data_IF_885576314551
#
_entry.id   IF_885576314551
#
_cell.length_a   1.000
_cell.length_b   1.000
_cell.length_c   1.000
_cell.angle_alpha   90.00
_cell.angle_beta   90.00
_cell.angle_gamma   90.00
#
_symmetry.space_group_name_H-M   'P 1'
#
loop_
_entity.id
_entity.type
_entity.pdbx_description
1 polymer ?
#
# COMPACT_ATOMS: atom_id res chain seq x y z
N UNK A 1 4.88 15.95 16.49
CA UNK A 1 5.01 14.53 16.61
C UNK A 1 5.57 13.84 17.50
N UNK A 2 5.14 12.91 17.86
CA UNK A 2 5.91 11.66 18.57
C UNK A 2 6.08 10.68 17.76
N UNK A 3 7.40 10.25 17.92
CA UNK A 3 7.88 9.57 16.44
C UNK A 3 7.60 7.82 17.12
N UNK A 4 8.22 6.76 16.86
CA UNK A 4 7.88 5.46 17.23
C UNK A 4 8.88 5.01 18.31
N UNK A 5 9.42 5.90 18.96
CA UNK A 5 10.80 5.84 19.93
C UNK A 5 9.67 6.57 21.07
N UNK A 6 8.36 7.43 20.87
CA UNK A 6 8.21 8.49 22.33
C UNK A 6 8.62 9.69 22.26
N UNK A 7 9.81 10.22 21.48
CA UNK A 7 9.89 11.27 21.07
C UNK A 7 9.52 12.25 20.53
N UNK A 8 9.11 13.55 21.03
CA UNK A 8 8.76 14.85 19.84
C UNK A 8 9.23 15.26 19.23
N UNK A 9 8.89 15.34 18.05
CA UNK A 9 9.63 15.40 16.93
C UNK A 9 8.81 16.89 16.14
N UNK A 10 9.53 18.09 15.97
CA UNK A 10 8.55 19.09 15.10
C UNK A 10 9.24 18.68 12.95
N UNK A 11 7.95 18.82 12.89
CA UNK A 11 7.99 17.92 10.92
C UNK A 11 7.20 19.49 10.35
N UNK A 12 7.84 20.27 9.74
CA UNK A 12 7.57 20.87 8.38
C UNK A 12 7.18 20.43 7.11
N UNK A 13 5.85 19.98 6.92
CA UNK A 13 5.62 19.40 5.49
C UNK A 13 4.42 20.27 4.49
N UNK A 14 4.12 20.53 3.34
CA UNK A 14 2.88 20.64 3.16
C UNK A 14 1.74 19.76 2.87
N UNK A 15 0.93 19.79 3.54
CA UNK A 15 -0.29 18.43 2.97
C UNK A 15 -0.63 18.34 1.85
N UNK A 16 -0.61 17.28 1.46
CA UNK A 16 -0.91 16.22 -0.11
C UNK A 16 -2.78 16.50 -0.19
N UNK A 17 -2.87 15.16 0.61
CA UNK A 17 -4.22 14.71 0.79
C UNK A 17 -4.19 13.92 2.25
N UNK A 18 -5.46 13.71 2.73
CA UNK A 18 -5.87 12.81 4.07
C UNK A 18 -6.24 11.60 3.40
N UNK A 19 -5.57 10.16 4.29
CA UNK A 19 -5.84 8.81 3.43
C UNK A 19 -6.45 8.17 5.21
N UNK A 20 -7.33 7.21 4.47
CA UNK A 20 -7.27 6.31 5.62
C UNK A 20 -6.97 4.73 5.27
N UNK A 21 -5.95 4.36 6.12
CA UNK A 21 -5.16 3.21 6.01
C UNK A 21 -6.11 1.80 7.09
N UNK A 22 -7.22 1.32 6.21
CA UNK A 22 -7.83 -0.06 6.75
C UNK A 22 -7.04 -0.98 7.53
N UNK A 23 -5.66 -1.33 7.03
CA UNK A 23 -4.73 -2.02 7.63
C UNK A 23 -4.35 -1.62 8.82
N UNK A 24 -4.06 -0.34 9.24
CA UNK A 24 -3.71 0.00 10.38
C UNK A 24 -4.80 0.78 11.31
N UNK A 25 -6.09 0.89 10.68
CA UNK A 25 -7.37 1.51 11.40
C UNK A 25 -6.48 2.96 11.68
N UNK A 26 -6.43 3.69 10.85
CA UNK A 26 -5.58 5.10 10.91
C UNK A 26 -5.76 5.84 9.43
N UNK A 27 -6.24 7.45 10.07
CA UNK A 27 -5.66 8.43 9.26
C UNK A 27 -4.62 8.60 9.07
N UNK A 28 -3.60 8.86 7.78
CA UNK A 28 -2.71 9.16 7.12
C UNK A 28 -3.00 10.80 6.57
N UNK A 29 -1.92 12.15 6.99
CA UNK A 29 -1.52 12.57 5.89
C UNK A 29 -0.25 12.48 5.25
N UNK A 30 -0.70 12.65 3.98
CA UNK A 30 0.06 12.18 2.75
C UNK A 30 0.31 13.81 2.88
N UNK A 31 1.88 13.98 2.80
CA UNK A 31 2.88 14.85 2.49
C UNK A 31 3.75 15.28 1.41
N UNK A 32 3.54 16.45 1.10
CA UNK A 32 5.07 16.82 -0.21
C UNK A 32 6.06 17.57 0.22
N UNK A 33 7.05 17.53 0.06
CA UNK A 33 8.39 18.44 -0.14
C UNK A 33 8.87 18.50 1.62
N UNK A 34 10.14 18.33 1.24
CA UNK A 34 11.01 18.06 2.42
C UNK A 34 11.36 16.73 3.42
N UNK A 35 12.97 16.27 2.94
CA UNK A 35 13.34 15.03 3.31
C UNK A 35 12.74 13.93 4.45
N UNK A 36 12.63 13.20 3.68
CA UNK A 36 11.92 11.68 4.82
C UNK A 36 10.27 11.47 5.52
N UNK A 37 9.81 12.68 5.27
CA UNK A 37 8.56 12.22 5.88
C UNK A 37 7.30 12.37 5.00
N UNK A 38 7.02 11.32 4.00
CA UNK A 38 6.06 10.92 3.26
C UNK A 38 4.81 10.95 3.33
N UNK A 39 4.53 10.22 5.13
CA UNK A 39 3.42 10.21 5.59
C UNK A 39 3.44 10.34 7.02
N UNK A 40 2.33 10.86 7.34
CA UNK A 40 2.06 11.63 8.88
C UNK A 40 0.91 11.02 9.51
N UNK A 41 1.23 9.96 10.69
CA UNK A 41 -0.05 9.27 10.99
C UNK A 41 -0.87 10.78 12.02
N UNK A 42 -1.59 10.56 11.80
CA UNK A 42 -2.49 12.28 12.65
C UNK A 42 -2.70 11.81 14.36
N UNK A 43 -2.87 10.42 14.44
CA UNK A 43 -2.76 9.97 15.90
C UNK A 43 -1.61 10.19 16.58
N UNK A 44 -0.53 10.75 15.94
CA UNK A 44 0.89 11.33 16.49
C UNK A 44 1.11 12.65 16.98
N UNK A 45 0.26 13.26 16.03
CA UNK A 45 0.29 14.38 16.27
C UNK A 45 -0.41 15.45 17.77
N UNK A 46 0.73 16.33 18.31
CA UNK A 46 0.31 16.52 19.31
C UNK A 46 -0.29 17.84 19.00
N UNK A 47 0.27 18.96 17.87
CA UNK A 47 0.02 20.36 17.90
C UNK A 47 0.34 20.39 16.22
N UNK A 48 -0.64 21.16 15.94
CA UNK A 48 -0.30 21.55 14.37
C UNK A 48 -0.65 22.89 14.21
N UNK A 49 0.06 23.84 13.74
CA UNK A 49 0.24 25.02 13.35
C UNK A 49 0.40 25.66 11.89
N UNK A 50 0.26 26.68 11.38
CA UNK A 50 0.31 26.89 9.46
C UNK A 50 1.89 27.39 10.73
N UNK A 51 2.56 26.96 9.15
CA UNK A 51 4.07 27.71 8.87
C UNK A 51 4.42 28.60 8.56
N UNK A 52 4.33 29.99 9.20
CA UNK A 52 4.75 31.44 8.39
C UNK A 52 5.92 31.86 8.38
N UNK A 53 6.66 30.95 7.78
CA UNK A 53 8.03 31.37 7.53
C UNK A 53 8.02 31.59 6.35
N UNK A 54 9.38 31.82 5.80
CA UNK A 54 10.16 31.79 4.46
C UNK A 54 9.73 30.60 3.77
N UNK A 55 9.42 30.48 2.68
CA UNK A 55 9.06 29.26 1.63
C UNK A 55 10.29 29.09 1.22
N UNK A 56 11.14 27.91 1.84
CA UNK A 56 12.26 27.33 1.37
C UNK A 56 11.90 26.72 0.21
N UNK A 57 12.35 26.49 -0.90
CA UNK A 57 11.98 25.69 -2.03
C UNK A 57 11.67 24.77 -1.89
N UNK A 58 10.72 23.54 -2.05
CA UNK A 58 9.89 22.25 -2.00
C UNK A 58 10.93 21.70 -2.88
N UNK A 59 12.16 20.85 -2.68
CA UNK A 59 12.87 20.02 -3.24
C UNK A 59 11.66 19.12 -4.14
N UNK A 60 12.30 19.27 -5.02
CA UNK A 60 11.53 18.22 -6.45
C UNK A 60 10.21 17.09 -5.86
N UNK A 61 9.42 17.26 -6.21
CA UNK A 61 8.53 16.20 -6.10
C UNK A 61 9.14 14.81 -6.01
N UNK A 62 9.26 13.95 -5.60
CA UNK A 62 9.99 12.88 -5.52
C UNK A 62 8.60 11.95 -6.41
N UNK A 63 9.17 11.70 -7.51
CA UNK A 63 8.07 11.35 -8.34
C UNK A 63 7.50 10.36 -8.12
N UNK A 64 6.14 9.92 -7.61
CA UNK A 64 5.97 8.35 -6.51
C UNK A 64 5.85 7.12 -8.11
N UNK A 65 6.78 6.27 -8.12
CA UNK A 65 7.08 5.21 -8.87
C UNK A 65 6.08 4.37 -8.19
N UNK A 66 5.13 4.27 -9.88
CA UNK A 66 3.79 2.91 -9.83
C UNK A 66 4.43 1.63 -10.51
N UNK A 67 4.16 0.44 -10.11
CA UNK A 67 4.27 -0.72 -10.77
C UNK A 67 2.92 -0.79 -10.91
N UNK A 68 2.89 -2.15 -11.52
CA UNK A 68 1.77 -2.91 -12.24
C UNK A 68 1.76 -4.31 -11.88
N UNK A 69 1.11 -5.01 -11.31
CA UNK A 69 0.95 -6.44 -11.23
C UNK A 69 -0.63 -7.17 -11.43
N UNK A 70 -0.27 -8.17 -12.48
CA UNK A 70 -1.47 -9.25 -13.02
C UNK A 70 -1.78 -9.89 -12.63
N UNK A 71 -3.15 -10.62 -11.92
CA UNK A 71 -3.54 -11.67 -11.27
C UNK A 71 -4.79 -12.01 -12.16
N UNK A 72 -4.85 -13.44 -12.01
CA UNK A 72 -6.09 -14.51 -12.09
C UNK A 72 -6.85 -14.86 -11.11
N UNK A 73 -7.53 -14.59 -11.17
CA UNK A 73 -9.04 -15.07 -9.80
C UNK A 73 -9.65 -15.85 -10.44
N UNK A 74 -9.95 -16.74 -9.16
CA UNK A 74 -10.90 -18.17 -9.72
C UNK A 74 -11.91 -17.86 -8.47
N UNK A 75 -13.26 -17.23 -9.55
CA UNK A 75 -14.23 -16.81 -8.75
C UNK A 75 -15.33 -18.01 -8.02
N UNK A 76 -14.33 -18.36 -6.73
CA UNK A 76 -15.06 -19.35 -6.07
C UNK A 76 -15.21 -18.53 -4.70
N UNK A 77 -16.40 -18.47 -3.83
CA UNK A 77 -16.96 -18.16 -3.14
C UNK A 77 -16.94 -16.64 -3.52
N UNK A 78 -17.58 -16.28 -3.95
CA UNK A 78 -17.29 -14.75 -4.35
C UNK A 78 -16.55 -13.91 -4.23
N UNK A 79 -15.35 -14.39 -4.79
CA UNK A 79 -13.27 -13.98 -4.53
C UNK A 79 -13.81 -13.07 -5.20
N UNK A 80 -13.80 -13.03 -6.53
CA UNK A 80 -13.89 -11.62 -7.49
C UNK A 80 -14.39 -10.59 -6.89
N UNK A 81 -15.93 -10.59 -6.10
CA UNK A 81 -16.47 -9.31 -5.26
C UNK A 81 -15.57 -8.80 -4.12
N UNK A 82 -15.19 -9.52 -3.20
CA UNK A 82 -14.15 -9.73 -2.23
C UNK A 82 -13.04 -8.76 -2.74
N UNK A 83 -12.71 -9.32 -3.63
CA UNK A 83 -11.11 -8.88 -4.38
C UNK A 83 -11.08 -7.14 -4.63
N UNK A 84 -12.41 -7.28 -5.47
CA UNK A 84 -12.48 -5.43 -5.65
C UNK A 84 -12.70 -5.16 -4.54
N UNK A 85 -13.79 -5.48 -3.55
CA UNK A 85 -13.66 -4.43 -2.39
C UNK A 85 -11.73 -4.25 -1.75
N UNK A 86 -11.55 -5.12 -1.48
CA UNK A 86 -10.04 -5.32 -0.64
C UNK A 86 -9.08 -4.24 -1.55
N UNK A 87 -9.49 -4.09 -2.72
CA UNK A 87 -8.55 -3.15 -3.62
C UNK A 87 -9.44 -2.18 -4.10
N UNK A 88 -10.46 -1.49 -3.42
CA UNK A 88 -11.34 -0.30 -4.02
C UNK A 88 -10.34 0.57 -4.17
N UNK A 89 -9.66 1.24 -3.71
CA UNK A 89 -8.65 2.59 -3.85
C UNK A 89 -7.58 2.59 -4.38
N UNK A 90 -7.08 1.11 -4.87
CA UNK A 90 -6.31 0.99 -6.16
C UNK A 90 -7.17 1.57 -7.65
N UNK A 91 -5.76 2.11 -8.48
CA UNK A 91 -6.78 1.93 -9.99
C UNK A 91 -6.04 0.19 -10.28
N UNK A 92 -7.40 0.06 -10.58
CA UNK A 92 -7.57 -1.36 -11.63
C UNK A 92 -8.16 -1.54 -12.89
N UNK A 93 -8.08 -2.40 -13.55
CA UNK A 93 -8.37 -3.04 -14.84
C UNK A 93 -8.98 -4.65 -14.57
N UNK A 94 -10.39 -5.15 -14.69
CA UNK A 94 -10.87 -6.24 -14.67
C UNK A 94 -11.14 -6.85 -16.21
N UNK A 95 -10.93 -8.20 -16.38
CA UNK A 95 -11.71 -8.40 -17.42
C UNK A 95 -11.83 -9.84 -17.38
N UNK A 96 -12.69 -10.63 -18.01
CA UNK A 96 -13.46 -11.69 -17.53
C UNK A 96 -12.75 -12.59 -18.87
N UNK A 97 -12.00 -13.76 -18.50
CA UNK A 97 -11.82 -14.87 -19.04
C UNK A 97 -13.02 -16.03 -19.66
N UNK A 98 -13.33 -16.30 -18.31
CA UNK A 98 -14.48 -17.36 -18.81
C UNK A 98 -15.54 -16.88 -17.23
N UNK A 99 -16.32 -18.16 -17.27
CA UNK A 99 -17.64 -17.91 -16.33
C UNK A 99 -16.97 -18.26 -14.82
N UNK A 100 -15.81 -18.10 -14.53
CA UNK A 100 -15.09 -18.28 -13.40
C UNK A 100 -14.02 -17.69 -13.01
N UNK A 101 -12.98 -17.00 -14.05
CA UNK A 101 -12.37 -16.73 -14.17
C UNK A 101 -11.61 -15.50 -14.78
N UNK A 102 -11.28 -14.63 -14.07
CA UNK A 102 -10.99 -13.12 -14.17
C UNK A 102 -9.46 -12.62 -14.21
N UNK A 103 -8.53 -11.99 -14.92
CA UNK A 103 -7.80 -11.61 -15.15
C UNK A 103 -8.36 -9.77 -14.30
N UNK A 104 -7.24 -9.59 -13.41
CA UNK A 104 -7.11 -8.10 -12.91
C UNK A 104 -5.74 -7.25 -13.22
N UNK A 105 -5.72 -6.18 -13.49
CA UNK A 105 -4.60 -5.61 -13.73
C UNK A 105 -4.57 -4.43 -12.59
N UNK A 106 -3.87 -4.12 -11.82
CA UNK A 106 -3.52 -3.33 -10.83
C UNK A 106 -2.19 -2.83 -10.54
N UNK A 107 -2.98 -1.44 -10.56
CA UNK A 107 -1.50 -0.08 -10.14
C UNK A 107 -1.21 -0.08 -8.83
N UNK A 108 0.13 -0.05 -7.82
CA UNK A 108 0.26 0.61 -6.78
C UNK A 108 1.41 1.38 -7.25
N UNK A 109 1.45 2.46 -6.16
CA UNK A 109 2.48 2.55 -5.67
C UNK A 109 4.09 2.02 -5.22
N UNK A 110 4.90 2.10 -5.46
CA UNK A 110 6.41 0.84 -5.46
C UNK A 110 6.49 0.52 -3.77
N UNK A 111 5.87 1.89 -3.22
CA UNK A 111 6.46 1.58 -1.64
C UNK A 111 5.20 0.99 -0.65
N UNK A 112 3.83 0.26 -1.79
CA UNK A 112 3.31 -0.40 -1.21
C UNK A 112 3.24 -1.60 -1.62
N UNK A 113 4.45 -2.01 -1.91
CA UNK A 113 4.48 -3.45 -2.20
C UNK A 113 4.70 -4.49 -1.28
N UNK A 114 4.98 -4.20 -0.41
CA UNK A 114 4.76 -5.38 1.20
C UNK A 114 3.49 -5.57 1.81
N UNK A 115 2.39 -4.44 1.13
CA UNK A 115 1.40 -4.37 1.83
C UNK A 115 0.52 -5.39 0.32
N UNK A 116 0.46 -4.81 -0.67
CA UNK A 116 0.38 -5.88 -2.07
C UNK A 116 0.41 -7.21 -1.78
N UNK A 117 1.73 -7.88 -1.35
CA UNK A 117 2.25 -8.86 -1.18
C UNK A 117 1.08 -9.40 0.06
N UNK A 118 0.58 -9.15 1.20
CA UNK A 118 0.04 -9.69 2.06
C UNK A 118 -1.22 -9.34 1.41
N UNK A 119 -2.01 -8.96 0.89
CA UNK A 119 -3.20 -8.92 0.62
C UNK A 119 -3.70 -10.10 -0.45
N UNK A 120 -2.69 -10.15 -1.48
CA UNK A 120 -2.79 -11.16 -2.34
C UNK A 120 -2.90 -12.56 -1.85
N UNK A 121 -1.65 -12.74 -0.77
CA UNK A 121 -1.98 -13.62 0.18
C UNK A 121 -3.15 -14.28 0.70
N UNK A 122 -3.71 -13.05 1.49
CA UNK A 122 -4.82 -13.60 2.13
C UNK A 122 -6.04 -13.74 1.06
N UNK A 123 -6.02 -14.31 -0.15
CA UNK A 123 -6.37 -14.82 -0.78
C UNK A 123 -7.12 -16.12 -1.15
N UNK A 124 -5.52 -16.91 -0.48
CA UNK A 124 -4.99 -18.13 -0.76
C UNK A 124 -4.75 -18.67 -2.54
N UNK A 125 -5.47 -19.50 -2.52
CA UNK A 125 -5.30 -20.38 -3.71
C UNK A 125 -6.36 -19.93 -4.93
N UNK A 126 -7.29 -18.71 -4.23
CA UNK A 126 -8.11 -18.16 -5.10
C UNK A 126 -7.47 -17.38 -6.52
N UNK A 127 -6.19 -16.62 -6.00
CA UNK A 127 -5.38 -15.33 -6.66
C UNK A 127 -4.38 -16.57 -6.75
N UNK A 128 -4.16 -16.08 -8.55
CA UNK A 128 -2.37 -16.28 -8.75
C UNK A 128 -1.84 -15.07 -9.66
N UNK A 129 -0.90 -14.84 -9.43
CA UNK A 129 0.04 -13.81 -9.62
C UNK A 129 0.65 -14.32 -11.47
N UNK A 130 0.42 -13.96 -12.54
CA UNK A 130 0.78 -13.87 -13.69
C UNK A 130 1.66 -13.19 -14.34
N UNK A 131 1.39 -11.74 -13.77
CA UNK A 131 2.41 -10.71 -13.87
C UNK A 131 3.77 -10.73 -13.16
N UNK A 132 4.44 -10.23 -13.69
CA UNK A 132 6.17 -9.28 -12.65
C UNK A 132 6.46 -10.93 -11.74
N UNK A 133 7.48 -10.82 -12.49
CA UNK A 133 8.59 -12.06 -11.60
C UNK A 133 9.13 -11.88 -10.61
N UNK A 134 9.28 -10.08 -10.41
CA UNK A 134 9.70 -9.89 -9.53
C UNK A 134 8.76 -9.99 -7.61
N UNK A 135 7.49 -10.24 -8.14
CA UNK A 135 6.33 -10.07 -7.24
C UNK A 135 6.01 -11.70 -6.95
N UNK A 136 6.12 -12.07 -7.95
CA UNK A 136 6.17 -13.96 -7.33
C UNK A 136 7.20 -13.90 -6.74
N UNK A 137 8.40 -13.79 -6.80
CA UNK A 137 9.49 -14.35 -5.75
C UNK A 137 9.34 -13.97 -4.34
N UNK A 138 8.31 -12.92 -4.62
CA UNK A 138 8.64 -11.86 -3.29
C UNK A 138 7.45 -12.64 -2.38
N UNK A 139 6.38 -13.10 -2.69
CA UNK A 139 5.21 -14.05 -2.36
C UNK A 139 5.66 -15.17 -2.29
N UNK A 140 6.73 -15.81 -2.87
CA UNK A 140 7.30 -17.47 -2.49
C UNK A 140 8.24 -17.57 -1.64
N UNK A 141 9.13 -16.03 -1.18
CA UNK A 141 9.81 -16.25 -0.21
C UNK A 141 8.84 -15.56 1.08
N UNK A 142 7.83 -14.86 1.47
CA UNK A 142 7.22 -14.87 2.12
C UNK A 142 6.20 -16.14 2.63
N UNK A 143 5.78 -17.27 1.53
CA UNK A 143 5.36 -18.46 2.14
C UNK A 143 6.55 -19.73 2.51
N UNK A 144 7.56 -19.47 2.04
CA UNK A 144 8.73 -19.80 2.89
C UNK A 144 9.38 -19.48 4.28
N UNK A 145 9.03 -18.14 4.38
CA UNK A 145 9.10 -17.76 5.73
C UNK A 145 8.06 -18.31 6.42
N UNK A 146 6.85 -18.44 6.01
CA UNK A 146 5.45 -18.57 6.99
C UNK A 146 5.52 -19.99 6.84
N UNK A 147 6.40 -21.44 6.28
CA UNK A 147 6.01 -22.43 6.61
C UNK A 147 7.26 -22.38 7.27
N UNK A 148 8.42 -21.83 7.58
CA UNK A 148 9.64 -22.51 8.60
C UNK A 148 9.10 -21.71 9.62
N UNK A 149 7.61 -20.98 9.82
CA UNK A 149 7.69 -20.17 11.41
C UNK A 149 6.68 -21.38 12.07
N UNK A 150 6.12 -22.72 11.58
CA UNK A 150 5.30 -23.08 11.83
C UNK A 150 5.81 -24.56 12.01
N UNK A 151 7.40 -24.60 11.75
CA UNK A 151 7.51 -26.03 12.16
C UNK A 151 8.86 -25.88 13.45
N UNK A 152 8.26 -25.75 14.46
CA UNK A 152 9.09 -25.33 15.77
C UNK A 152 8.18 -26.47 16.31
#
# INVERSE_FOLDING_TARGET
>A
MVNRKGNTMFVRCRPVRLEYSEKDDKFRLITAGWRAVSTVNLAKIRSCALYTGERQSVGEEKAVIYDTITVKIRDERNAMERFMLHFAHFEKQAEKLDRKNYLVKIKYAHDDEPEMVIRILSFGPMVEVIGSESFKQLIIEKLKKQLNCGLK
#
